data_IF_566031542093
#
_entry.id   IF_566031542093
#
_cell.length_a   1.000
_cell.length_b   1.000
_cell.length_c   1.000
_cell.angle_alpha   90.00
_cell.angle_beta   90.00
_cell.angle_gamma   90.00
#
_symmetry.space_group_name_H-M   'P 1'
#
loop_
_entity.id
_entity.type
_entity.pdbx_description
1 polymer ?
#
# COMPACT_ATOMS: atom_id res chain seq x y z
N UNK A 1 -33.17 25.45 29.99
CA UNK A 1 -32.97 25.39 28.22
C UNK A 1 -31.90 24.27 27.64
N UNK A 2 -32.94 23.35 27.44
CA UNK A 2 -33.05 22.21 26.81
C UNK A 2 -32.49 22.02 25.34
N UNK A 3 -31.25 21.60 24.84
CA UNK A 3 -31.10 21.30 23.42
C UNK A 3 -31.55 20.26 22.82
N UNK A 4 -32.45 20.59 22.12
CA UNK A 4 -33.01 19.55 21.53
C UNK A 4 -32.97 19.17 20.53
N UNK A 5 -32.26 17.50 20.43
CA UNK A 5 -31.43 16.87 19.69
C UNK A 5 -32.68 16.73 18.49
N UNK A 6 -32.43 17.29 17.57
CA UNK A 6 -33.75 17.25 16.03
C UNK A 6 -33.32 15.92 15.38
N UNK A 7 -34.30 15.32 14.82
CA UNK A 7 -34.26 14.01 14.05
C UNK A 7 -33.46 14.27 12.84
N UNK A 8 -32.35 13.09 12.89
CA UNK A 8 -31.38 13.46 11.71
C UNK A 8 -31.63 13.65 10.36
N UNK A 9 -31.64 14.89 9.56
CA UNK A 9 -31.85 14.92 8.25
C UNK A 9 -31.49 14.20 7.56
N UNK A 10 -31.67 13.80 6.33
CA UNK A 10 -31.89 12.97 4.93
C UNK A 10 -29.93 13.10 4.75
N UNK A 11 -29.56 14.18 4.91
CA UNK A 11 -28.33 14.47 4.73
C UNK A 11 -27.06 14.27 5.44
N UNK A 12 -27.50 14.03 7.17
CA UNK A 12 -26.98 13.74 8.22
C UNK A 12 -26.26 12.19 7.74
N UNK A 13 -27.51 11.36 7.44
CA UNK A 13 -27.66 10.12 6.81
C UNK A 13 -26.84 9.77 6.08
N UNK A 14 -26.83 10.46 5.21
CA UNK A 14 -25.85 10.32 3.67
C UNK A 14 -24.35 10.36 3.84
N UNK A 15 -24.36 11.57 4.46
CA UNK A 15 -22.62 11.49 4.89
C UNK A 15 -22.34 10.66 5.92
N UNK A 16 -22.76 10.36 6.49
CA UNK A 16 -22.59 8.71 7.56
C UNK A 16 -22.51 7.59 6.37
N UNK A 17 -23.84 7.27 5.82
CA UNK A 17 -23.34 5.82 4.97
C UNK A 17 -21.66 5.72 4.44
N UNK A 18 -21.94 7.42 3.84
CA UNK A 18 -20.61 7.83 2.51
C UNK A 18 -19.17 7.76 3.32
N UNK A 19 -19.04 7.69 4.55
CA UNK A 19 -18.08 7.73 5.52
C UNK A 19 -17.90 6.53 5.38
N UNK A 20 -18.67 5.58 6.09
CA UNK A 20 -18.72 4.01 6.13
C UNK A 20 -18.06 3.18 5.25
N UNK A 21 -18.50 3.58 3.63
CA UNK A 21 -18.15 2.90 2.74
C UNK A 21 -16.03 2.65 2.48
N UNK A 22 -15.45 3.60 2.42
CA UNK A 22 -14.31 4.04 2.57
C UNK A 22 -13.56 2.93 3.79
N UNK A 23 -14.36 3.04 4.74
CA UNK A 23 -14.38 2.59 6.00
C UNK A 23 -13.67 1.02 5.83
N UNK A 24 -14.99 0.39 5.50
CA UNK A 24 -15.40 -1.35 5.06
C UNK A 24 -14.33 -1.18 4.07
N UNK A 25 -14.33 -1.20 2.94
CA UNK A 25 -13.11 -1.11 1.97
C UNK A 25 -11.77 -1.33 2.57
N UNK A 26 -11.42 -0.60 3.15
CA UNK A 26 -9.59 -0.59 3.49
C UNK A 26 -10.06 -1.52 4.74
N UNK A 27 -10.73 -2.00 5.83
CA UNK A 27 -11.01 -3.04 6.64
C UNK A 27 -10.91 -4.45 6.04
N UNK A 28 -11.90 -4.71 4.82
CA UNK A 28 -11.79 -5.94 4.28
C UNK A 28 -10.49 -6.35 3.46
N UNK A 29 -9.70 -5.05 3.20
CA UNK A 29 -8.47 -4.97 2.45
C UNK A 29 -7.43 -5.27 3.59
N UNK A 30 -7.35 -5.05 4.37
CA UNK A 30 -6.63 -5.60 5.98
C UNK A 30 -7.08 -7.20 6.17
N UNK A 31 -8.44 -7.67 6.58
CA UNK A 31 -8.65 -8.92 6.16
C UNK A 31 -7.90 -9.81 5.71
N UNK A 32 -8.07 -9.53 4.48
CA UNK A 32 -7.76 -10.47 3.02
C UNK A 32 -6.09 -10.45 3.22
N UNK A 33 -5.47 -9.55 3.57
CA UNK A 33 -4.22 -8.99 3.48
C UNK A 33 -3.18 -9.65 4.46
N UNK A 34 -3.65 -9.75 5.79
CA UNK A 34 -3.29 -10.58 7.14
C UNK A 34 -3.67 -11.76 6.86
N UNK A 35 -4.61 -12.23 6.61
CA UNK A 35 -4.90 -13.51 6.44
C UNK A 35 -4.61 -14.72 5.44
N UNK A 36 -4.28 -13.21 4.04
CA UNK A 36 -3.31 -14.77 2.88
C UNK A 36 -1.50 -14.48 3.55
N UNK A 37 -1.13 -13.28 3.92
CA UNK A 37 0.00 -13.63 4.17
C UNK A 37 0.29 -14.46 5.38
N UNK A 38 -0.33 -14.57 6.33
CA UNK A 38 -0.10 -14.79 7.55
C UNK A 38 -0.30 -16.65 7.67
N UNK A 39 -1.15 -16.74 6.27
CA UNK A 39 -1.51 -18.08 5.97
C UNK A 39 -0.46 -18.80 5.36
N UNK A 40 0.22 -17.92 4.36
CA UNK A 40 1.33 -18.31 3.85
C UNK A 40 2.60 -18.81 4.55
N UNK A 41 2.61 -17.61 5.60
CA UNK A 41 3.25 -17.85 6.63
C UNK A 41 3.05 -18.84 7.36
N UNK A 42 2.24 -19.41 7.80
CA UNK A 42 2.16 -20.57 8.80
C UNK A 42 2.59 -22.08 8.01
N UNK A 43 1.91 -22.10 6.58
CA UNK A 43 1.87 -22.86 5.72
C UNK A 43 3.75 -23.34 6.17
N UNK A 44 4.86 -22.33 5.48
CA UNK A 44 5.89 -22.21 5.71
C UNK A 44 6.95 -22.91 6.83
N UNK A 45 6.19 -22.53 7.61
CA UNK A 45 6.43 -22.97 9.18
C UNK A 45 6.20 -24.61 9.53
N UNK A 46 5.75 -25.46 8.31
CA UNK A 46 5.43 -27.02 8.24
C UNK A 46 4.19 -26.76 9.53
N UNK A 47 3.82 -26.05 9.85
CA UNK A 47 2.57 -26.26 10.68
C UNK A 47 1.51 -27.81 10.63
N UNK A 48 1.32 -27.47 8.85
CA UNK A 48 0.53 -28.38 8.50
C UNK A 48 0.86 -28.21 6.75
N UNK A 49 0.94 -29.34 6.32
CA UNK A 49 1.41 -30.07 4.73
C UNK A 49 0.16 -29.30 3.98
N UNK A 50 0.53 -28.20 3.55
CA UNK A 50 -0.97 -27.92 2.84
C UNK A 50 -0.44 -28.08 1.00
N UNK A 51 -1.50 -28.58 0.54
CA UNK A 51 -0.93 -28.55 -0.92
C UNK A 51 -0.82 -27.43 -1.96
N UNK A 52 -0.04 -27.41 -2.78
CA UNK A 52 0.01 -26.25 -3.45
C UNK A 52 -0.65 -25.15 -4.38
N UNK A 53 -2.09 -25.89 -4.41
CA UNK A 53 -3.03 -25.30 -5.18
C UNK A 53 -3.82 -24.41 -3.76
N UNK A 54 -3.40 -24.85 -2.43
CA UNK A 54 -4.17 -23.72 -1.55
C UNK A 54 -3.26 -22.87 -0.82
N UNK A 55 -2.02 -23.08 -1.44
CA UNK A 55 -0.84 -21.66 -0.89
C UNK A 55 -1.12 -21.25 -2.27
N UNK A 56 -1.39 -21.27 -3.91
CA UNK A 56 -2.05 -20.46 -4.21
C UNK A 56 -2.88 -19.81 -4.03
N UNK A 57 -4.40 -20.15 -3.44
CA UNK A 57 -5.51 -19.62 -3.22
C UNK A 57 -4.77 -18.58 -2.13
N UNK A 58 -3.79 -18.81 -0.82
CA UNK A 58 -3.89 -17.75 0.01
C UNK A 58 -2.75 -16.59 -0.94
N UNK A 59 -2.32 -16.78 -1.78
CA UNK A 59 -1.61 -15.73 -2.47
C UNK A 59 -2.11 -15.09 -3.11
N UNK A 60 -3.33 -15.50 -3.92
CA UNK A 60 -4.82 -14.70 -4.55
C UNK A 60 -5.50 -13.75 -3.38
N UNK A 61 -5.53 -14.59 -2.49
CA UNK A 61 -6.53 -13.59 -1.19
C UNK A 61 -5.38 -12.48 -0.50
N UNK A 62 -4.19 -12.84 -0.85
CA UNK A 62 -3.07 -12.01 -0.29
C UNK A 62 -3.08 -10.57 -1.17
N UNK A 63 -2.98 -11.17 -2.65
CA UNK A 63 -2.91 -10.03 -4.16
C UNK A 63 -4.45 -9.23 -3.60
N UNK A 64 -5.23 -9.87 -3.68
CA UNK A 64 -6.77 -9.23 -3.66
C UNK A 64 -6.94 -8.03 -2.55
N UNK A 65 -6.28 -8.17 -1.16
CA UNK A 65 -6.61 -7.65 -0.37
C UNK A 65 -5.17 -5.91 -0.72
N UNK A 66 -4.15 -6.49 -1.24
CA UNK A 66 -3.24 -5.49 -1.69
C UNK A 66 -3.87 -4.44 -2.74
N UNK A 67 -4.89 -5.01 -3.23
CA UNK A 67 -5.46 -4.04 -4.65
C UNK A 67 -6.85 -3.23 -4.13
N UNK A 68 -7.48 -3.34 -2.84
CA UNK A 68 -8.33 -2.69 -2.17
C UNK A 68 -7.50 -1.51 -1.37
N UNK A 69 -6.34 -1.36 -0.97
CA UNK A 69 -5.45 -0.67 -0.47
C UNK A 69 -4.88 0.58 -1.50
N UNK A 70 -4.23 -0.23 -2.62
CA UNK A 70 -4.05 0.86 -3.89
C UNK A 70 -5.08 1.32 -4.42
N UNK A 71 -6.20 0.84 -4.85
CA UNK A 71 -7.91 1.64 -5.25
C UNK A 71 -7.90 3.07 -3.95
N UNK A 72 -8.27 2.54 -2.18
CA UNK A 72 -8.57 3.48 -1.94
C UNK A 72 -7.54 4.46 -1.99
N UNK A 73 -6.32 4.18 -2.45
CA UNK A 73 -5.28 5.36 -2.20
C UNK A 73 -5.02 6.11 -3.45
N UNK A 74 -5.66 5.51 -4.25
CA UNK A 74 -5.74 5.88 -6.11
C UNK A 74 -7.30 6.87 -5.68
N UNK A 75 -8.53 6.39 -5.54
CA UNK A 75 -9.38 7.34 -5.15
C UNK A 75 -9.08 8.39 -4.84
N UNK A 76 -8.78 8.45 -3.62
CA UNK A 76 -8.08 9.49 -2.41
C UNK A 76 -7.43 10.39 -3.29
N UNK A 77 -6.35 10.54 -3.97
CA UNK A 77 -5.73 11.16 -4.97
C UNK A 77 -6.23 12.23 -6.27
N UNK A 78 -7.10 10.97 -6.85
CA UNK A 78 -7.66 11.75 -7.79
C UNK A 78 -8.78 12.88 -7.42
N UNK A 79 -9.31 12.34 -5.99
CA UNK A 79 -10.25 13.35 -5.87
C UNK A 79 -10.01 14.72 -5.38
N UNK A 80 -8.34 14.63 -4.59
CA UNK A 80 -7.43 15.25 -4.53
C UNK A 80 -7.02 16.56 -5.21
N UNK A 81 -6.48 15.65 -6.71
CA UNK A 81 -6.05 16.18 -7.78
C UNK A 81 -7.03 16.60 -9.11
N UNK A 82 -8.13 16.79 -9.35
CA UNK A 82 -8.93 16.70 -10.14
C UNK A 82 -8.86 16.79 -11.60
N UNK A 83 -7.83 18.08 -11.58
CA UNK A 83 -7.12 18.53 -13.33
C UNK A 83 -6.16 18.00 -13.46
N UNK A 84 -5.67 16.84 -13.14
CA UNK A 84 -4.54 16.40 -13.65
C UNK A 84 -4.32 14.97 -13.46
N UNK A 85 -5.45 14.22 -13.27
CA UNK A 85 -6.17 12.71 -13.20
C UNK A 85 -5.34 11.70 -13.91
N UNK A 86 -4.39 11.84 -14.87
CA UNK A 86 -3.77 11.05 -15.55
C UNK A 86 -2.63 10.70 -15.12
N UNK A 87 -1.52 11.59 -14.95
CA UNK A 87 -0.38 12.40 -14.42
C UNK A 87 -0.59 11.52 -12.98
N UNK A 88 -1.22 12.31 -12.21
CA UNK A 88 -1.42 11.07 -10.65
C UNK A 88 -1.26 10.08 -10.54
N UNK A 89 -2.31 9.09 -11.24
CA UNK A 89 -2.53 7.70 -11.61
C UNK A 89 -1.18 6.94 -12.27
N UNK A 90 -0.46 7.88 -13.09
CA UNK A 90 0.59 7.36 -13.34
C UNK A 90 2.08 7.62 -12.42
N UNK A 91 1.76 8.42 -11.60
CA UNK A 91 2.91 8.64 -10.31
C UNK A 91 2.51 7.49 -9.21
N UNK A 92 1.25 7.46 -9.18
CA UNK A 92 1.24 6.38 -7.91
C UNK A 92 1.15 4.88 -8.34
N UNK A 93 1.09 4.29 -9.90
CA UNK A 93 1.53 3.48 -10.19
C UNK A 93 2.86 3.20 -10.35
N UNK A 94 4.01 4.38 -10.71
CA UNK A 94 4.96 4.28 -10.71
C UNK A 94 5.46 4.52 -8.94
N UNK A 95 4.93 4.31 -8.27
CA UNK A 95 4.92 4.34 -6.86
C UNK A 95 4.76 2.72 -5.89
N UNK A 96 4.28 1.98 -6.89
CA UNK A 96 3.85 0.56 -6.54
C UNK A 96 5.26 -0.24 -6.83
N UNK A 97 5.77 0.04 -8.28
CA UNK A 97 6.97 -0.40 -8.76
C UNK A 97 7.81 -0.46 -7.83
N UNK A 98 8.00 1.42 -7.21
CA UNK A 98 9.37 1.16 -6.36
C UNK A 98 8.91 0.69 -5.36
N UNK A 99 7.81 0.78 -4.71
CA UNK A 99 8.02 0.25 -3.47
C UNK A 99 8.20 -1.20 -3.67
N UNK A 100 8.09 -2.33 -4.15
CA UNK A 100 8.46 -3.59 -4.87
C UNK A 100 10.36 -3.69 -4.96
N UNK A 101 10.66 -2.47 -5.13
CA UNK A 101 12.24 -2.68 -5.99
C UNK A 101 12.97 -2.24 -4.06
N UNK A 102 12.07 -1.61 -2.85
CA UNK A 102 12.56 -1.21 -2.29
C UNK A 102 12.39 -2.30 -0.94
N UNK A 103 11.15 -2.68 -1.24
CA UNK A 103 10.83 -4.46 -0.63
C UNK A 103 11.87 -5.12 -0.29
N UNK A 104 12.71 -5.26 -2.24
CA UNK A 104 13.67 -6.21 -2.22
C UNK A 104 14.54 -6.24 -1.73
N UNK A 105 14.86 -4.65 -1.43
CA UNK A 105 16.22 -4.29 -0.53
C UNK A 105 16.44 -4.57 0.43
N UNK A 106 15.45 -4.25 1.18
CA UNK A 106 15.26 -4.63 2.68
C UNK A 106 15.34 -6.46 3.18
N UNK A 107 14.34 -6.85 1.81
CA UNK A 107 14.55 -8.35 2.16
C UNK A 107 16.01 -8.86 2.24
N UNK A 108 17.21 -8.50 1.16
CA UNK A 108 18.15 -9.05 1.18
C UNK A 108 19.01 -8.54 2.18
N UNK A 109 19.01 -7.20 2.66
CA UNK A 109 19.72 -6.27 4.02
C UNK A 109 19.27 -6.98 4.99
N UNK A 110 18.09 -7.36 5.73
CA UNK A 110 18.05 -8.03 6.90
C UNK A 110 17.14 -9.30 6.91
N UNK A 111 16.86 -9.91 5.65
CA UNK A 111 16.15 -10.91 5.63
C UNK A 111 16.65 -12.39 5.48
N UNK A 112 17.94 -12.23 4.04
CA UNK A 112 18.24 -13.14 3.85
C UNK A 112 19.37 -13.95 4.75
N UNK A 113 19.39 -15.40 5.12
CA UNK A 113 18.69 -16.43 4.39
C UNK A 113 17.23 -16.65 4.84
N UNK A 114 16.65 -16.11 5.68
CA UNK A 114 15.06 -17.01 6.10
C UNK A 114 14.41 -16.00 5.97
N UNK A 115 13.96 -16.33 4.63
CA UNK A 115 12.21 -15.82 4.19
C UNK A 115 10.96 -15.62 4.43
N UNK A 116 11.14 -16.62 5.20
CA UNK A 116 9.85 -17.00 6.09
C UNK A 116 9.23 -15.92 7.21
N UNK A 117 10.49 -15.17 7.56
CA UNK A 117 10.53 -13.84 8.85
C UNK A 117 9.96 -12.42 7.65
N UNK A 118 10.28 -12.76 6.71
CA UNK A 118 9.67 -11.73 5.29
C UNK A 118 8.37 -11.20 5.38
N UNK A 119 7.71 -12.79 5.03
CA UNK A 119 6.38 -13.04 4.73
C UNK A 119 5.03 -11.85 6.18
N UNK A 120 5.69 -12.79 7.08
CA UNK A 120 5.31 -12.02 8.38
C UNK A 120 5.44 -10.30 8.36
N UNK A 121 6.84 -9.73 8.10
CA UNK A 121 6.95 -8.69 8.04
C UNK A 121 6.22 -7.55 6.62
N UNK A 122 5.57 -8.57 5.95
CA UNK A 122 4.48 -8.34 4.60
C UNK A 122 3.27 -8.34 5.09
N UNK A 123 2.98 -8.95 5.66
CA UNK A 123 1.86 -8.97 6.01
C UNK A 123 1.45 -7.75 7.28
N UNK A 124 1.96 -8.14 8.18
CA UNK A 124 2.17 -6.79 9.37
C UNK A 124 2.55 -5.13 8.87
N UNK A 125 3.52 -4.97 8.04
CA UNK A 125 4.28 -3.82 7.38
C UNK A 125 2.63 -2.79 6.27
N UNK A 126 2.85 -3.51 6.17
CA UNK A 126 1.38 -2.89 4.87
C UNK A 126 0.23 -2.66 5.64
N UNK A 127 -0.39 -3.89 6.21
CA UNK A 127 -1.62 -3.55 7.27
C UNK A 127 -1.80 -2.72 8.35
N UNK A 128 -0.34 -2.21 8.97
CA UNK A 128 -0.19 -1.32 10.16
C UNK A 128 -0.35 0.27 9.60
N UNK A 129 0.49 0.18 8.65
CA UNK A 129 0.33 1.78 7.29
C UNK A 129 -1.25 1.90 7.30
N UNK A 130 -1.78 0.75 6.28
CA UNK A 130 -3.12 1.19 6.08
C UNK A 130 -3.97 1.53 6.91
N UNK A 131 -4.24 1.17 8.63
CA UNK A 131 -4.99 1.28 9.34
C UNK A 131 -4.63 2.86 10.15
N UNK A 132 -2.78 2.95 9.73
CA UNK A 132 -2.95 4.19 10.60
C UNK A 132 -3.83 5.31 9.50
N UNK A 133 -3.40 4.67 7.81
CA UNK A 133 -3.96 5.87 6.77
C UNK A 133 -5.77 5.84 6.87
N UNK A 134 -6.07 4.93 7.56
CA UNK A 134 -7.33 4.81 7.82
C UNK A 134 -8.15 6.06 8.97
N UNK A 135 -7.22 6.10 9.88
CA UNK A 135 -7.48 7.35 10.88
C UNK A 135 -7.33 8.13 10.56
N UNK A 136 -6.13 8.44 9.55
CA UNK A 136 -6.19 10.39 9.26
C UNK A 136 -7.34 10.12 8.13
N UNK A 137 -7.94 8.72 7.21
CA UNK A 137 -8.97 9.44 6.23
C UNK A 137 -10.14 10.05 6.94
N UNK A 138 -10.37 9.07 8.03
CA UNK A 138 -11.65 9.43 8.55
C UNK A 138 -11.92 10.88 9.13
N UNK A 139 -10.77 11.72 9.47
CA UNK A 139 -10.82 12.72 10.08
C UNK A 139 -10.65 14.21 8.66
N UNK A 140 -10.32 13.55 7.66
CA UNK A 140 -10.44 14.50 6.64
C UNK A 140 -12.21 15.20 6.09
N UNK A 141 -13.09 15.91 6.82
CA UNK A 141 -14.04 16.64 6.29
C UNK A 141 -13.69 16.62 4.66
N UNK A 142 -14.72 16.67 4.07
CA UNK A 142 -14.67 16.67 2.27
C UNK A 142 -14.58 18.45 2.30
N UNK A 143 -13.32 18.80 2.78
CA UNK A 143 -13.34 20.42 2.33
C UNK A 143 -13.00 20.68 0.80
N UNK A 144 -13.63 20.89 0.25
CA UNK A 144 -13.76 21.76 -1.42
C UNK A 144 -12.98 22.83 -0.90
N UNK A 145 -11.26 22.40 -1.26
CA UNK A 145 -10.49 23.25 -1.36
C UNK A 145 -11.06 24.40 -2.50
N UNK A 146 -10.99 25.17 -2.66
CA UNK A 146 -10.73 25.91 -4.02
C UNK A 146 -9.55 25.59 -5.31
N UNK A 147 -10.00 25.75 -6.28
CA UNK A 147 -8.79 25.43 -7.28
C UNK A 147 -7.16 26.39 -7.40
N UNK A 148 -7.12 26.37 -5.65
CA UNK A 148 -5.51 27.28 -5.49
C UNK A 148 -4.67 26.41 -6.10
N UNK A 149 -3.98 26.56 -7.26
CA UNK A 149 -2.54 26.66 -8.20
C UNK A 149 -1.67 25.14 -7.41
N UNK A 150 -2.69 24.47 -7.19
CA UNK A 150 -1.67 23.18 -6.37
C UNK A 150 -0.75 22.77 -7.17
N UNK A 151 -0.32 23.13 -8.14
CA UNK A 151 0.96 23.01 -9.15
C UNK A 151 2.35 22.55 -8.66
N UNK A 152 2.68 23.38 -7.39
CA UNK A 152 4.39 23.54 -6.68
C UNK A 152 4.36 22.43 -5.85
N UNK A 153 3.31 21.75 -5.05
CA UNK A 153 3.08 20.81 -4.13
C UNK A 153 3.42 19.30 -5.32
N UNK A 154 2.57 19.64 -6.24
CA UNK A 154 2.80 18.19 -7.62
C UNK A 154 4.17 17.80 -7.76
N UNK A 155 5.00 19.03 -8.38
CA UNK A 155 5.86 18.80 -9.02
C UNK A 155 7.49 18.63 -7.98
N UNK A 156 6.74 19.04 -6.82
CA UNK A 156 8.03 18.22 -5.46
C UNK A 156 7.77 16.86 -4.95
N UNK A 157 6.38 16.40 -5.16
CA UNK A 157 6.34 14.99 -5.02
C UNK A 157 6.94 14.11 -6.36
N UNK A 158 6.83 14.74 -7.41
CA UNK A 158 7.30 13.80 -8.61
C UNK A 158 9.13 14.28 -8.65
N UNK A 159 9.53 14.93 -8.08
CA UNK A 159 10.79 15.26 -8.42
C UNK A 159 11.43 14.06 -7.14
N UNK A 160 10.40 13.88 -6.02
CA UNK A 160 11.27 13.04 -5.12
C UNK A 160 11.07 11.35 -5.21
N UNK A 161 9.93 11.82 -5.86
CA UNK A 161 9.83 9.95 -6.55
C UNK A 161 11.06 9.67 -7.77
N UNK A 162 11.13 10.91 -8.06
CA UNK A 162 12.10 10.31 -9.21
C UNK A 162 13.49 10.48 -8.89
N UNK A 163 13.96 11.14 -7.69
CA UNK A 163 15.47 11.00 -7.07
C UNK A 163 14.94 9.67 -6.06
N UNK A 164 14.01 9.43 -5.36
CA UNK A 164 13.69 7.88 -4.77
C UNK A 164 14.43 7.00 -5.93
N UNK A 165 13.35 6.78 -6.94
CA UNK A 165 13.69 5.87 -8.11
C UNK A 165 15.37 5.59 -8.67
N UNK A 166 16.64 7.05 -8.92
CA UNK A 166 17.03 6.84 -9.20
C UNK A 166 18.17 6.21 -7.73
N UNK A 167 17.83 6.26 -6.56
CA UNK A 167 18.83 5.79 -6.18
C UNK A 167 18.47 4.20 -5.78
N UNK A 168 17.49 4.12 -5.83
CA UNK A 168 16.58 2.39 -5.62
C UNK A 168 17.56 1.67 -7.28
N UNK A 169 17.82 2.38 -8.20
CA UNK A 169 18.28 1.36 -9.45
C UNK A 169 19.62 1.70 -9.58
N UNK A 170 20.32 2.87 -8.52
CA UNK A 170 22.27 2.61 -8.10
C UNK A 170 22.13 1.52 -7.51
N UNK A 171 21.34 1.39 -6.23
CA UNK A 171 21.76 0.41 -5.23
C UNK A 171 21.37 -1.30 -5.94
N UNK A 172 20.29 -1.27 -6.48
CA UNK A 172 19.60 -2.71 -7.67
C UNK A 172 21.48 -2.57 -8.83
N UNK A 173 21.79 -1.63 -8.85
CA UNK A 173 22.74 -2.10 -9.98
C UNK A 173 24.18 -2.46 -9.23
N UNK A 174 23.94 -1.86 -8.53
CA UNK A 174 25.45 -1.97 -7.47
C UNK A 174 25.35 -3.09 -6.55
N UNK A 175 24.11 -3.97 -6.25
CA UNK A 175 24.52 -5.40 -5.96
C UNK A 175 24.40 -6.29 -7.13
N UNK A 176 23.91 -6.25 -8.30
CA UNK A 176 24.31 -6.81 -9.29
C UNK A 176 25.77 -6.92 -9.81
N UNK A 177 26.35 -6.10 -10.17
CA UNK A 177 28.02 -5.79 -9.73
C UNK A 177 28.56 -6.66 -9.13
N UNK A 178 28.23 -6.72 -7.65
CA UNK A 178 29.10 -7.51 -6.66
C UNK A 178 28.84 -8.78 -6.73
N UNK A 179 27.62 -9.49 -7.69
CA UNK A 179 27.40 -11.09 -8.05
C UNK A 179 28.08 -11.14 -8.93
N UNK A 180 28.10 -10.19 -10.05
CA UNK A 180 28.77 -10.45 -11.12
C UNK A 180 30.41 -10.58 -11.17
N UNK A 181 31.22 -9.77 -10.17
CA UNK A 181 32.64 -10.03 -9.66
C UNK A 181 32.47 -11.49 -9.03
N UNK A 182 32.32 -11.59 -7.82
CA UNK A 182 31.85 -13.01 -7.62
C UNK A 182 31.86 -14.22 -8.24
N UNK A 183 31.06 -13.97 -9.35
CA UNK A 183 31.13 -15.33 -10.21
C UNK A 183 32.54 -15.38 -11.24
N UNK A 184 32.54 -14.29 -12.11
CA UNK A 184 33.83 -13.73 -12.14
C UNK A 184 35.31 -14.00 -11.90
N UNK A 185 35.13 -14.59 -10.62
CA UNK A 185 36.44 -14.47 -9.64
C UNK A 185 36.51 -16.57 -9.12
N UNK A 186 35.40 -17.09 -9.75
CA UNK A 186 35.26 -18.69 -9.28
C UNK A 186 35.44 -19.03 -10.87
N UNK A 187 35.50 -18.74 -12.13
CA UNK A 187 36.12 -19.09 -13.47
C UNK A 187 37.14 -18.62 -13.69
#
# INVERSE_FOLDING_TARGET
MPSTRGSPTFTDQSVEWNSIGPVLTVMVGILLQVGGYLGIYLAAHHHFSIPYWAMLGLAMVACNGQTWFETAGLVTCVRNFETERGTVIGILKALLGLSASVYTTIYFAFFEPKSIRFLLALAIGPSAIALTFMIFLNHVPYIQVEPHTKTHGFHMAFTAVISLAAYQAVIAIAHSSTKLDFWGGIL
#
